data_IF_098128088570
#
_entry.id   IF_098128088570
#
_cell.length_a   1.000
_cell.length_b   1.000
_cell.length_c   1.000
_cell.angle_alpha   90.00
_cell.angle_beta   90.00
_cell.angle_gamma   90.00
#
_symmetry.space_group_name_H-M   'P 1'
#
loop_
_entity.id
_entity.type
_entity.pdbx_description
1 polymer ?
#
# COMPACT_ATOMS: atom_id res chain seq x y z
N UNK A 1 -19.14 -6.23 -0.49
CA UNK A 1 -18.33 -4.48 -0.75
C UNK A 1 -17.77 -4.60 0.29
N UNK A 2 -17.86 -4.45 1.34
CA UNK A 2 -16.40 -4.23 2.48
C UNK A 2 -15.62 -4.94 2.40
N UNK A 3 -15.63 -6.36 2.09
CA UNK A 3 -14.71 -7.67 2.46
C UNK A 3 -14.13 -7.22 1.22
N UNK A 4 -14.67 -7.00 0.33
CA UNK A 4 -13.71 -6.82 -0.98
C UNK A 4 -12.75 -6.12 -1.29
N UNK A 5 -12.72 -5.00 -0.17
CA UNK A 5 -11.41 -4.22 0.24
C UNK A 5 -10.10 -5.35 0.36
N UNK A 6 -10.57 -6.54 1.06
CA UNK A 6 -9.72 -6.77 1.76
C UNK A 6 -9.39 -7.61 0.63
N UNK A 7 -9.82 -8.26 0.01
CA UNK A 7 -9.79 -9.37 -1.27
C UNK A 7 -8.86 -8.40 -2.86
N UNK A 8 -9.50 -7.46 -2.37
CA UNK A 8 -9.10 -6.49 -3.56
C UNK A 8 -6.85 -6.23 -3.17
N UNK A 9 -7.16 -5.35 -2.06
CA UNK A 9 -5.52 -5.59 -1.29
C UNK A 9 -5.12 -7.07 -1.44
N UNK A 10 -5.30 -7.94 -0.99
CA UNK A 10 -4.45 -9.29 -1.26
C UNK A 10 -4.26 -9.99 -2.33
N UNK A 11 -5.16 -9.51 -3.69
CA UNK A 11 -4.69 -9.32 -5.13
C UNK A 11 -3.00 -8.43 -5.17
N UNK A 12 -3.27 -7.11 -5.35
CA UNK A 12 -2.57 -6.22 -5.19
C UNK A 12 -1.08 -6.28 -4.39
N UNK A 13 -1.37 -6.74 -3.40
CA UNK A 13 -0.14 -7.11 -2.35
C UNK A 13 0.66 -8.08 -2.48
N UNK A 14 -0.31 -9.65 -3.17
CA UNK A 14 0.57 -10.69 -3.80
C UNK A 14 1.05 -10.46 -4.86
N UNK A 15 1.15 -9.35 -5.65
CA UNK A 15 1.79 -9.20 -6.91
C UNK A 15 3.14 -8.37 -6.27
N UNK A 16 2.99 -7.47 -5.29
CA UNK A 16 4.09 -6.61 -4.93
C UNK A 16 5.24 -7.83 -3.63
N UNK A 17 4.26 -9.12 -3.00
CA UNK A 17 5.33 -9.93 -2.75
C UNK A 17 6.23 -11.20 -3.70
N UNK A 18 5.52 -11.56 -4.74
CA UNK A 18 6.29 -12.03 -5.86
C UNK A 18 7.41 -11.10 -6.24
N UNK A 19 7.46 -9.57 -6.51
CA UNK A 19 7.83 -8.99 -7.71
C UNK A 19 8.69 -7.72 -6.83
N UNK A 20 8.60 -7.44 -5.54
CA UNK A 20 9.49 -6.34 -5.07
C UNK A 20 10.73 -6.40 -4.58
N UNK A 21 11.13 -7.93 -3.93
CA UNK A 21 12.61 -7.60 -3.84
C UNK A 21 13.39 -8.15 -5.02
N UNK A 22 12.88 -8.75 -6.21
CA UNK A 22 13.54 -9.11 -7.02
C UNK A 22 13.49 -7.42 -7.92
N UNK A 23 12.17 -7.24 -7.94
CA UNK A 23 12.67 -5.67 -8.62
C UNK A 23 13.24 -4.80 -8.39
N UNK A 24 13.28 -4.56 -7.32
CA UNK A 24 14.11 -3.55 -6.64
C UNK A 24 15.81 -3.91 -6.31
N UNK A 25 16.15 -5.46 -6.39
CA UNK A 25 17.55 -5.78 -7.23
C UNK A 25 18.18 -5.42 -8.07
N UNK A 26 17.07 -5.23 -9.12
CA UNK A 26 17.11 -5.00 -10.98
C UNK A 26 17.09 -3.68 -10.89
N UNK A 27 16.15 -2.82 -10.18
CA UNK A 27 16.03 -1.47 -10.69
C UNK A 27 17.18 -0.70 -9.67
N UNK A 28 17.35 -1.01 -8.34
CA UNK A 28 18.38 -0.21 -7.74
C UNK A 28 19.85 0.27 -8.34
N UNK A 29 20.09 0.11 -9.61
CA UNK A 29 22.18 0.49 -10.40
C UNK A 29 21.21 1.89 -11.15
N UNK A 30 19.81 1.58 -11.93
CA UNK A 30 19.38 2.12 -12.77
C UNK A 30 18.72 3.63 -11.86
N UNK A 31 18.02 3.42 -10.56
CA UNK A 31 17.53 4.38 -10.07
C UNK A 31 19.03 5.21 -9.32
N UNK A 32 20.01 4.75 -8.52
CA UNK A 32 21.05 5.11 -8.42
C UNK A 32 21.59 6.64 -9.46
N UNK A 33 21.73 5.67 -10.23
CA UNK A 33 22.00 6.89 -12.11
C UNK A 33 21.03 7.95 -12.16
N UNK A 34 20.10 7.55 -12.04
CA UNK A 34 18.89 8.58 -12.14
C UNK A 34 19.07 9.36 -10.88
N UNK A 35 19.31 9.45 -9.28
CA UNK A 35 19.39 10.19 -8.81
C UNK A 35 20.64 10.07 -7.82
N UNK A 36 21.61 10.15 -8.52
CA UNK A 36 23.20 10.68 -8.03
C UNK A 36 23.21 11.64 -6.90
N UNK A 37 22.34 12.53 -6.83
CA UNK A 37 21.98 13.43 -5.46
C UNK A 37 21.47 12.64 -3.81
N UNK A 38 21.61 11.26 -4.00
CA UNK A 38 21.09 10.66 -3.02
C UNK A 38 22.33 9.69 -2.73
N UNK A 39 22.72 10.26 -1.09
CA UNK A 39 23.69 9.09 -0.05
C UNK A 39 23.75 8.12 -0.36
N UNK A 40 25.06 7.15 -0.78
CA UNK A 40 24.83 5.79 -0.42
C UNK A 40 24.25 5.00 0.47
N UNK A 41 24.40 5.79 1.88
CA UNK A 41 24.16 5.23 2.80
C UNK A 41 22.57 4.97 2.90
N UNK A 42 21.96 5.45 2.62
CA UNK A 42 20.14 5.49 1.87
C UNK A 42 19.86 4.57 1.56
N UNK A 43 20.89 4.07 0.15
CA UNK A 43 20.99 3.23 -0.83
C UNK A 43 20.95 1.96 -0.41
N UNK A 44 22.22 2.02 1.02
CA UNK A 44 22.16 0.68 1.72
C UNK A 44 21.17 0.28 2.38
N UNK A 45 20.36 1.23 2.97
CA UNK A 45 19.20 1.07 3.45
C UNK A 45 17.98 0.74 2.81
N UNK A 46 17.92 0.89 1.90
CA UNK A 46 16.86 0.29 0.77
C UNK A 46 16.86 -1.06 0.41
N UNK A 47 17.91 -1.86 1.10
CA UNK A 47 17.92 -3.25 0.95
C UNK A 47 16.91 -3.92 2.11
N UNK A 48 15.63 -4.28 1.35
CA UNK A 48 14.84 -4.95 2.11
C UNK A 48 15.06 -5.85 2.38
N UNK A 49 15.01 -6.79 3.14
CA UNK A 49 15.14 -8.44 2.96
C UNK A 49 13.67 -8.76 2.36
N UNK A 50 13.38 -9.96 2.08
CA UNK A 50 12.03 -10.38 2.13
C UNK A 50 11.33 -10.74 3.53
N UNK A 51 11.96 -10.71 4.91
CA UNK A 51 11.33 -10.58 5.77
C UNK A 51 10.35 -9.35 6.21
N UNK A 52 11.42 -8.08 5.74
CA UNK A 52 11.21 -7.06 6.29
C UNK A 52 9.38 -6.90 5.48
N UNK A 53 10.18 -6.96 4.24
CA UNK A 53 8.60 -6.80 3.45
C UNK A 53 7.08 -8.03 3.62
N UNK A 54 7.72 -9.24 3.91
CA UNK A 54 6.58 -9.89 4.55
C UNK A 54 6.10 -9.35 6.39
N UNK A 55 6.42 -8.71 6.74
CA UNK A 55 6.08 -8.02 7.85
C UNK A 55 5.54 -7.20 7.79
N UNK A 56 5.84 -6.29 6.83
CA UNK A 56 4.76 -4.92 6.33
C UNK A 56 3.43 -5.53 6.04
N UNK A 57 3.79 -6.27 4.88
CA UNK A 57 2.65 -6.71 4.21
C UNK A 57 1.23 -7.64 5.05
N UNK A 58 1.93 -8.23 6.31
CA UNK A 58 1.29 -8.74 7.66
C UNK A 58 0.56 -7.92 8.38
N UNK A 59 1.32 -6.83 8.64
CA UNK A 59 0.52 -5.40 9.22
C UNK A 59 -0.45 -4.90 8.49
N UNK A 60 -0.07 -4.38 7.34
CA UNK A 60 -0.96 -3.88 6.64
C UNK A 60 -2.68 -4.54 6.25
N UNK A 61 -1.75 -5.63 5.57
CA UNK A 61 -3.33 -6.75 6.08
C UNK A 61 -4.28 -7.09 7.45
N UNK A 62 -4.08 -7.10 8.36
CA UNK A 62 -4.25 -6.38 9.87
C UNK A 62 -5.01 -4.92 9.73
N UNK A 63 -4.25 -4.19 9.29
CA UNK A 63 -5.23 -3.03 9.54
C UNK A 63 -6.71 -2.67 8.06
N UNK A 64 -6.15 -3.03 6.96
CA UNK A 64 -6.94 -3.33 6.02
C UNK A 64 -8.19 -4.38 5.97
N UNK A 65 -8.05 -5.62 6.98
CA UNK A 65 -8.91 -6.85 7.69
C UNK A 65 -9.65 -6.12 8.61
N UNK A 66 -9.30 -5.04 9.53
CA UNK A 66 -9.85 -4.17 10.43
C UNK A 66 -10.94 -3.23 10.08
N UNK A 67 -10.61 -2.51 9.01
CA UNK A 67 -11.01 -1.28 8.19
C UNK A 67 -12.28 -2.25 7.36
N UNK A 68 -12.41 -3.60 6.53
CA UNK A 68 -13.03 -4.02 6.24
C UNK A 68 -14.23 -4.73 7.11
N UNK A 69 -13.97 -5.36 8.18
CA UNK A 69 -14.55 -5.74 9.39
C UNK A 69 -15.34 -4.62 9.82
N UNK A 70 -15.15 -3.52 9.60
CA UNK A 70 -15.64 -2.06 10.50
C UNK A 70 -16.52 -1.58 10.00
N UNK A 71 -15.82 -1.70 8.30
CA UNK A 71 -16.88 -1.40 7.26
C UNK A 71 -18.28 -2.80 7.12
N UNK A 72 -18.06 -3.60 7.23
CA UNK A 72 -18.96 -4.80 7.03
C UNK A 72 -19.91 -4.48 8.06
N UNK A 73 -19.44 -4.12 9.56
CA UNK A 73 -20.33 -4.10 10.75
C UNK A 73 -21.38 -2.71 10.68
N UNK A 74 -20.87 -2.25 10.01
CA UNK A 74 -21.48 -0.29 10.14
C UNK A 74 -21.96 -0.23 8.81
N UNK A 75 -22.38 -1.13 8.11
CA UNK A 75 -22.77 -0.89 6.44
C UNK A 75 -21.87 0.13 5.22
N UNK A 76 -20.59 -0.03 5.55
CA UNK A 76 -19.78 1.24 4.95
C UNK A 76 -19.93 2.36 5.12
N UNK A 77 -20.23 2.95 6.75
CA UNK A 77 -20.62 4.18 7.04
C UNK A 77 -19.42 4.63 8.29
N UNK A 78 -18.54 3.06 8.21
CA UNK A 78 -17.44 3.79 8.85
C UNK A 78 -16.76 4.32 8.62
N UNK A 79 -15.73 5.74 9.16
CA UNK A 79 -15.33 7.05 8.74
C UNK A 79 -13.86 6.02 8.50
N UNK A 80 -13.48 4.66 9.27
CA UNK A 80 -11.93 4.11 9.53
C UNK A 80 -12.04 3.52 8.08
N UNK A 81 -13.18 2.57 7.87
CA UNK A 81 -13.37 1.82 6.37
C UNK A 81 -12.99 3.10 5.29
N UNK A 82 -13.63 3.70 5.45
CA UNK A 82 -13.69 5.07 3.84
C UNK A 82 -12.52 5.27 3.61
N UNK A 83 -11.84 5.73 4.99
CA UNK A 83 -11.09 5.90 4.54
C UNK A 83 -9.58 5.26 4.06
N UNK A 84 -9.61 3.81 4.54
CA UNK A 84 -8.77 3.01 4.27
C UNK A 84 -8.73 2.78 2.38
N UNK A 85 -10.30 2.72 2.23
CA UNK A 85 -10.82 2.43 0.61
C UNK A 85 -10.09 3.80 0.05
N UNK A 86 -10.28 4.96 0.19
CA UNK A 86 -9.60 5.99 -0.21
C UNK A 86 -8.95 5.79 -0.78
N UNK A 87 -7.29 6.08 0.64
CA UNK A 87 -6.26 4.96 0.65
C UNK A 87 -5.73 4.18 -0.39
N UNK A 88 -6.05 3.09 -0.41
CA UNK A 88 -6.18 2.03 -1.35
C UNK A 88 -6.33 2.42 -2.94
N UNK A 89 -7.51 3.24 -3.10
CA UNK A 89 -7.67 3.72 -4.42
C UNK A 89 -6.39 4.62 -5.09
N UNK A 90 -5.67 5.70 -3.70
CA UNK A 90 -4.96 6.11 -4.13
C UNK A 90 -3.53 5.70 -4.16
N UNK A 91 -3.45 4.81 -3.25
CA UNK A 91 -2.18 3.64 -3.49
C UNK A 91 -1.98 2.99 -5.25
N UNK A 92 -2.99 2.70 -5.46
CA UNK A 92 -3.17 2.24 -6.97
C UNK A 92 -2.59 3.22 -8.31
N UNK A 93 -3.36 4.63 -7.51
CA UNK A 93 -2.79 5.52 -8.21
C UNK A 93 -1.37 5.77 -8.60
N UNK A 94 -0.72 5.21 -7.28
CA UNK A 94 0.40 5.90 -6.83
C UNK A 94 1.60 5.04 -7.73
N UNK A 95 1.14 3.69 -7.81
CA UNK A 95 1.68 2.72 -8.55
C UNK A 95 1.70 2.86 -10.16
N UNK A 96 1.20 3.63 -10.59
CA UNK A 96 0.55 3.79 -12.36
C UNK A 96 1.80 4.99 -12.11
N UNK A 97 2.36 6.36 -10.93
CA UNK A 97 2.64 7.08 -11.11
C UNK A 97 4.03 6.88 -11.29
N UNK A 98 4.16 6.29 -10.45
CA UNK A 98 5.65 5.26 -10.04
C UNK A 98 6.11 4.64 -10.92
N UNK A 99 5.04 3.54 -12.47
CA UNK A 99 5.53 3.27 -13.31
C UNK A 99 5.94 3.60 -14.51
N UNK A 100 5.07 5.08 -14.21
CA UNK A 100 5.20 6.26 -15.23
C UNK A 100 6.94 6.95 -15.32
N UNK A 101 7.13 7.27 -14.13
CA UNK A 101 8.35 7.78 -14.06
C UNK A 101 9.43 6.99 -14.24
N UNK A 102 9.50 5.76 -13.47
CA UNK A 102 10.32 4.60 -13.27
C UNK A 102 10.56 4.63 -15.23
N UNK A 103 9.65 4.56 -16.34
CA UNK A 103 9.54 3.97 -17.49
C UNK A 103 9.42 2.65 -17.91
N UNK A 104 8.93 2.01 -17.24
CA UNK A 104 8.38 0.14 -16.98
C UNK A 104 7.96 -0.10 -15.64
N UNK A 105 7.63 -1.76 -15.82
CA UNK A 105 7.01 -2.11 -14.81
C UNK A 105 7.69 -2.05 -13.59
N UNK A 106 6.43 -1.48 -12.82
CA UNK A 106 7.28 -1.60 -11.19
C UNK A 106 5.91 -2.52 -10.40
N UNK A 107 6.28 -3.03 -9.03
CA UNK A 107 5.48 -3.91 -8.53
C UNK A 107 3.99 -3.16 -8.48
N UNK A 108 3.59 -3.65 -8.19
CA UNK A 108 2.07 -3.62 -8.08
C UNK A 108 0.99 -3.00 -9.39
N UNK A 109 1.85 -2.45 -10.71
CA UNK A 109 1.45 -1.81 -11.59
C UNK A 109 0.70 -2.50 -12.07
N UNK A 110 0.72 -3.76 -11.98
CA UNK A 110 -0.79 -4.57 -12.84
C UNK A 110 -1.85 -4.53 -12.09
N UNK A 111 -2.25 -5.10 -10.97
CA UNK A 111 -3.19 -5.34 -10.15
C UNK A 111 -3.43 -4.08 -10.03
N UNK A 112 -2.92 -2.46 -10.19
CA UNK A 112 -3.39 -1.16 -9.88
C UNK A 112 -4.68 -1.07 -10.90
N UNK A 113 -4.36 -0.96 -12.17
CA UNK A 113 -5.53 -0.78 -13.07
C UNK A 113 -6.26 -1.21 -13.60
N UNK A 114 -6.29 -2.74 -13.03
CA UNK A 114 -6.91 -3.78 -13.17
C UNK A 114 -8.00 -4.48 -11.92
N UNK A 115 -7.64 -4.16 -10.86
CA UNK A 115 -7.90 -4.79 -9.34
C UNK A 115 -8.33 -3.31 -8.28
N UNK A 116 -7.42 -2.77 -8.03
CA UNK A 116 -7.15 -1.78 -7.04
C UNK A 116 -8.25 -0.23 -7.65
N UNK A 117 -7.93 0.30 -8.70
CA UNK A 117 -8.82 1.47 -9.19
C UNK A 117 -9.94 1.10 -9.38
N UNK A 118 -10.08 -0.04 -9.95
CA UNK A 118 -11.76 -0.55 -10.42
C UNK A 118 -12.74 -1.08 -9.43
N UNK A 119 -12.19 -1.41 -8.17
CA UNK A 119 -12.46 -1.85 -7.13
C UNK A 119 -12.85 -0.97 -6.35
N UNK A 120 -12.23 0.26 -6.14
CA UNK A 120 -11.94 1.53 -5.46
C UNK A 120 -13.13 2.46 -5.93
N UNK A 121 -13.27 2.57 -7.24
CA UNK A 121 -14.14 3.33 -7.68
C UNK A 121 -15.42 2.78 -7.90
N UNK A 122 -15.62 1.36 -7.80
CA UNK A 122 -17.26 0.75 -7.78
C UNK A 122 -17.55 0.79 -6.60
N UNK A 123 -16.63 0.78 -5.50
CA UNK A 123 -16.62 0.56 -4.05
C UNK A 123 -17.64 2.08 -3.49
N UNK A 124 -16.85 3.18 -4.02
CA UNK A 124 -17.11 4.23 -3.36
C UNK A 124 -18.11 4.88 -4.59
N UNK A 125 -18.73 4.14 -5.97
CA UNK A 125 -20.15 4.42 -6.19
C UNK A 125 -21.19 3.68 -5.66
N UNK A 126 -20.90 2.56 -5.09
CA UNK A 126 -21.82 2.19 -4.07
C UNK A 126 -22.38 2.61 -2.81
N UNK A 127 -21.27 3.26 -2.20
CA UNK A 127 -21.82 4.00 -1.05
C UNK A 127 -22.64 5.26 -1.05
N UNK A 128 -21.95 5.82 -2.19
CA UNK A 128 -22.72 6.94 -2.87
C UNK A 128 -24.20 6.57 -2.96
N UNK A 129 -24.12 5.74 -3.96
CA UNK A 129 -25.38 5.25 -4.13
C UNK A 129 -26.62 5.03 -2.71
N UNK A 130 -25.78 4.62 -1.91
CA UNK A 130 -26.49 4.15 -0.33
C UNK A 130 -26.67 5.36 0.32
N UNK A 131 -26.56 6.77 -0.44
CA UNK A 131 -26.99 8.33 0.54
C UNK A 131 -25.58 8.58 1.59
N UNK A 132 -24.64 7.42 1.28
CA UNK A 132 -23.17 7.81 2.23
C UNK A 132 -22.15 8.46 1.96
N UNK A 133 -21.93 9.85 2.55
CA UNK A 133 -20.65 10.78 2.34
C UNK A 133 -19.78 10.54 1.70
N UNK A 134 -19.01 10.11 0.89
CA UNK A 134 -17.66 9.35 0.46
C UNK A 134 -17.26 10.57 1.15
N UNK A 135 -16.22 11.09 2.09
CA UNK A 135 -16.07 12.74 2.49
C UNK A 135 -15.71 13.25 1.50
N UNK A 136 -15.47 14.49 1.65
CA UNK A 136 -14.92 15.83 0.42
C UNK A 136 -13.37 15.81 0.89
N UNK A 137 -12.94 16.97 0.64
CA UNK A 137 -11.70 17.07 0.36
C UNK A 137 -10.68 16.65 1.53
N UNK A 138 -11.19 17.05 2.54
CA UNK A 138 -10.42 16.86 3.66
C UNK A 138 -10.57 15.35 3.81
N UNK A 139 -11.42 14.31 3.33
CA UNK A 139 -11.02 13.08 3.79
C UNK A 139 -10.00 12.22 2.69
N UNK A 140 -10.30 12.92 1.30
CA UNK A 140 -9.28 12.57 0.44
C UNK A 140 -7.67 13.38 1.21
N UNK A 141 -7.63 14.17 1.68
CA UNK A 141 -6.66 14.93 2.11
C UNK A 141 -6.00 13.83 3.58
N UNK A 142 -6.95 13.76 4.13
CA UNK A 142 -6.50 12.96 5.55
C UNK A 142 -5.97 11.35 4.54
N UNK A 143 -6.42 10.73 3.53
CA UNK A 143 -6.44 9.36 3.01
C UNK A 143 -5.25 9.71 2.39
N UNK A 144 -4.54 10.78 1.73
CA UNK A 144 -3.53 11.13 1.29
C UNK A 144 -2.29 11.19 1.75
N UNK A 145 -2.40 11.77 3.26
CA UNK A 145 -1.59 11.60 4.72
C UNK A 145 -1.63 10.27 4.88
N UNK A 146 -2.47 9.50 4.93
CA UNK A 146 -2.63 8.14 5.63
C UNK A 146 -1.79 7.18 4.96
N UNK A 147 -2.01 7.48 3.95
CA UNK A 147 -0.69 6.13 3.05
C UNK A 147 0.53 6.50 3.48
N UNK A 148 1.71 7.74 3.16
CA UNK A 148 2.80 7.43 3.89
C UNK A 148 3.17 7.23 5.16
N UNK A 149 2.14 7.76 6.02
CA UNK A 149 2.01 7.48 7.30
C UNK A 149 2.27 6.05 7.88
N UNK A 150 1.63 5.19 7.43
CA UNK A 150 1.11 4.04 7.24
C UNK A 150 2.30 3.12 6.82
N UNK A 151 2.57 3.26 5.31
CA UNK A 151 3.94 2.76 5.05
C UNK A 151 5.10 3.23 5.97
N UNK A 152 5.10 4.14 5.90
CA UNK A 152 6.37 4.59 6.98
C UNK A 152 6.23 3.95 8.35
N UNK A 153 5.08 3.82 9.15
CA UNK A 153 5.10 3.17 10.06
C UNK A 153 4.99 1.60 10.32
N UNK A 154 4.76 1.11 9.20
CA UNK A 154 4.86 -0.59 9.08
C UNK A 154 6.01 -0.63 8.41
N UNK A 155 6.58 0.39 7.83
CA UNK A 155 8.10 -0.39 7.14
C UNK A 155 8.89 -0.11 8.35
N UNK A 156 8.59 0.84 9.55
CA UNK A 156 9.33 1.13 10.78
C UNK A 156 9.42 -0.09 11.76
N UNK A 157 8.27 -0.28 11.98
CA UNK A 157 7.54 -1.59 12.85
C UNK A 157 8.31 -2.86 12.40
N UNK A 158 8.16 -3.18 10.71
CA UNK A 158 8.72 -4.32 10.33
C UNK A 158 10.22 -4.49 10.57
N UNK A 159 10.83 -3.27 10.35
CA UNK A 159 12.61 -2.91 10.25
C UNK A 159 12.74 -3.61 12.31
N UNK A 160 12.04 -3.32 13.38
CA UNK A 160 11.95 -3.76 14.64
C UNK A 160 11.57 -4.92 14.85
N UNK A 161 10.82 -5.26 14.14
CA UNK A 161 10.12 -6.81 14.36
C UNK A 161 11.05 -8.05 13.43
N UNK A 162 11.55 -7.37 12.49
CA UNK A 162 12.29 -8.06 11.30
C UNK A 162 13.83 -8.36 11.34
N UNK A 163 14.67 -7.23 12.43
CA UNK A 163 15.57 -6.99 12.68
C UNK A 163 16.44 -8.49 13.63
N UNK A 164 17.66 -8.56 13.03
CA UNK A 164 18.40 -9.60 13.54
C UNK A 164 18.26 -9.78 15.18
N UNK A 165 17.68 -11.12 15.70
CA UNK A 165 17.24 -11.07 17.32
C UNK A 165 18.75 -11.45 17.65
N UNK A 166 19.41 -10.88 18.38
CA UNK A 166 20.60 -10.78 19.28
C UNK A 166 20.80 -11.69 19.84
N UNK A 167 20.83 -13.12 19.57
CA UNK A 167 21.15 -14.33 20.25
C UNK A 167 21.84 -13.79 21.46
N UNK A 168 20.97 -13.64 22.43
CA UNK A 168 21.27 -13.88 23.99
C UNK A 168 22.09 -15.31 24.08
N UNK A 169 23.18 -15.04 24.41
CA UNK A 169 24.40 -15.71 24.92
C UNK A 169 24.65 -17.49 25.14
#
# INVERSE_FOLDING_TARGET
MTWGLLAAWAANDLEEIVTMAGWLRTARPKLKKRLPWVPDRVWQRTDLSQREVNAAIGLMGGIVAAAAADGARTGGRSPFFRTVLAGFGLHGVAHIAQSAAYGGYTPGVATSPTVVIPYSLWALRRLRAAGIETGGGRAAATGLMFLPVAVAGVHAAARVLAGPRTAET
#
